data_IF_650786113109
#
_entry.id   IF_650786113109
#
_cell.length_a   1.000
_cell.length_b   1.000
_cell.length_c   1.000
_cell.angle_alpha   90.00
_cell.angle_beta   90.00
_cell.angle_gamma   90.00
#
_symmetry.space_group_name_H-M   'P 1'
#
loop_
_entity.id
_entity.type
_entity.pdbx_description
1 polymer ?
#
# COMPACT_ATOMS: atom_id res chain seq x y z
N UNK A 1 -12.39 2.34 -2.03
CA UNK A 1 -10.92 1.55 -2.61
C UNK A 1 -9.74 2.04 -1.34
N UNK A 2 -9.22 1.51 -0.99
CA UNK A 2 -7.80 1.77 -0.18
C UNK A 2 -6.45 1.48 -0.99
N UNK A 3 -5.52 2.12 -0.51
CA UNK A 3 -3.95 2.15 -1.41
C UNK A 3 -3.28 1.14 0.04
N UNK A 4 -2.84 -0.03 -0.82
CA UNK A 4 -2.21 -1.07 0.41
C UNK A 4 -0.53 -0.42 0.03
N UNK A 5 0.33 -0.51 1.98
CA UNK A 5 1.38 -0.77 1.63
C UNK A 5 1.84 -1.48 2.36
N UNK A 6 3.24 -2.31 2.13
CA UNK A 6 3.84 -3.71 2.65
C UNK A 6 3.07 -4.07 4.16
N UNK A 7 3.31 -2.87 5.02
CA UNK A 7 3.07 -2.75 6.21
C UNK A 7 1.57 -3.44 6.60
N UNK A 8 0.88 -2.62 6.29
CA UNK A 8 -0.70 -3.01 5.96
C UNK A 8 -1.01 -4.31 5.62
N UNK A 9 -0.50 -4.90 4.47
CA UNK A 9 -0.89 -6.26 3.46
C UNK A 9 -0.23 -7.17 5.02
N UNK A 10 1.09 -7.29 5.51
CA UNK A 10 1.51 -8.11 6.18
C UNK A 10 0.53 -8.03 7.77
N UNK A 11 0.22 -7.33 7.81
CA UNK A 11 -0.75 -7.53 9.06
C UNK A 11 -1.95 -7.90 8.77
N UNK A 12 -2.51 -7.56 7.56
CA UNK A 12 -3.84 -8.39 7.17
C UNK A 12 -3.70 -10.11 6.69
N UNK A 13 -2.50 -10.39 6.66
CA UNK A 13 -2.38 -12.17 5.85
C UNK A 13 -1.27 -12.22 7.64
N UNK A 14 -1.09 -11.96 8.58
CA UNK A 14 -0.39 -12.73 9.41
C UNK A 14 -1.65 -12.96 10.47
N UNK A 15 -1.97 -14.42 10.44
CA UNK A 15 -2.28 -14.53 11.56
C UNK A 15 -2.06 -14.98 13.09
N UNK A 16 -0.98 -14.03 13.06
CA UNK A 16 -0.25 -13.63 14.78
C UNK A 16 -0.67 -12.18 14.99
N UNK A 17 -0.43 -11.94 13.54
CA UNK A 17 -1.29 -10.48 13.93
C UNK A 17 -2.19 -9.75 15.03
N UNK A 18 -1.89 -9.00 16.13
CA UNK A 18 -3.27 -8.82 17.01
C UNK A 18 -4.28 -7.82 16.32
N UNK A 19 -4.03 -7.05 15.44
CA UNK A 19 -4.80 -6.29 14.77
C UNK A 19 -5.19 -6.52 13.26
N UNK A 20 -4.71 -8.35 12.82
CA UNK A 20 -4.86 -8.35 12.18
C UNK A 20 -6.36 -9.03 11.27
N UNK A 21 -7.40 -9.53 12.70
CA UNK A 21 -8.84 -9.71 12.61
C UNK A 21 -9.48 -8.41 12.53
N UNK A 22 -9.30 -7.32 13.25
CA UNK A 22 -10.01 -6.22 12.77
C UNK A 22 -9.63 -5.78 11.12
N UNK A 23 -7.97 -5.53 10.86
CA UNK A 23 -8.08 -5.72 9.42
C UNK A 23 -8.89 -5.43 8.67
N UNK A 24 -8.78 -7.65 8.78
CA UNK A 24 -9.44 -8.12 7.36
C UNK A 24 -10.94 -7.57 7.42
N UNK A 25 -11.94 -7.71 8.65
CA UNK A 25 -13.20 -6.86 8.80
C UNK A 25 -13.22 -5.89 7.92
N UNK A 26 -12.29 -4.95 8.43
CA UNK A 26 -12.52 -3.65 7.71
C UNK A 26 -12.38 -3.85 6.03
N UNK A 27 -11.56 -4.31 5.44
CA UNK A 27 -11.17 -4.59 4.28
C UNK A 27 -12.31 -5.58 3.59
N UNK A 28 -12.91 -6.48 4.44
CA UNK A 28 -14.63 -7.27 3.94
C UNK A 28 -15.68 -5.97 3.82
N UNK A 29 -15.48 -5.11 4.72
CA UNK A 29 -16.39 -4.10 4.65
C UNK A 29 -16.61 -3.17 3.59
N UNK A 30 -15.53 -3.14 2.98
CA UNK A 30 -14.59 -2.54 1.93
C UNK A 30 -15.75 -2.85 0.36
N UNK A 31 -16.39 -1.76 -0.11
CA UNK A 31 -16.96 -2.00 -1.32
C UNK A 31 -16.12 -1.75 -2.93
N UNK A 32 -14.88 -1.03 -2.13
CA UNK A 32 -14.13 -1.07 -3.65
C UNK A 32 -12.77 -2.33 -3.39
N UNK A 33 -12.03 -2.33 -4.15
CA UNK A 33 -11.03 -2.76 -4.80
C UNK A 33 -9.94 -2.36 -3.95
N UNK A 34 -8.73 -3.44 -3.34
CA UNK A 34 -8.05 -2.83 -2.88
C UNK A 34 -7.03 -2.79 -3.90
N UNK A 35 -5.86 -1.74 -3.89
CA UNK A 35 -4.71 -1.18 -5.21
C UNK A 35 -3.84 -1.46 -4.59
N UNK A 36 -2.55 -1.72 -5.13
CA UNK A 36 -1.27 -2.38 -4.56
C UNK A 36 -0.17 -1.68 -5.83
N UNK A 37 1.17 -1.16 -5.25
CA UNK A 37 2.09 -0.68 -5.73
C UNK A 37 2.99 -2.21 -6.38
N UNK A 38 3.28 -1.85 -7.66
CA UNK A 38 3.97 -3.74 -8.04
C UNK A 38 5.24 -3.33 -7.13
N UNK A 39 5.98 -2.48 -6.84
CA UNK A 39 6.99 -2.44 -5.67
C UNK A 39 6.69 -3.19 -4.58
N UNK A 40 5.66 -2.59 -3.84
CA UNK A 40 4.43 -3.09 -2.55
C UNK A 40 4.46 -4.76 -3.03
N UNK A 41 4.11 -4.95 -3.92
CA UNK A 41 3.77 -6.04 -4.32
C UNK A 41 4.89 -7.40 -4.30
N UNK A 42 5.87 -6.78 -4.95
CA UNK A 42 6.89 -7.76 -5.01
C UNK A 42 7.84 -7.47 -3.29
N UNK A 43 8.11 -6.46 -2.95
CA UNK A 43 8.24 -6.66 -1.48
C UNK A 43 7.58 -7.30 -0.49
N UNK A 44 6.16 -7.13 -0.67
CA UNK A 44 5.54 -8.42 0.35
C UNK A 44 4.91 -9.68 -0.09
N UNK A 45 5.49 -10.15 -1.55
CA UNK A 45 5.20 -11.29 -2.07
C UNK A 45 6.90 -12.58 -0.94
N UNK A 46 8.05 -10.96 -1.75
CA UNK A 46 9.34 -11.84 -0.45
C UNK A 46 9.06 -12.12 0.71
N UNK A 47 8.14 -11.62 1.58
CA UNK A 47 8.48 -11.39 2.95
C UNK A 47 7.44 -12.92 3.17
N UNK A 48 6.25 -12.69 2.36
CA UNK A 48 5.15 -13.50 2.35
C UNK A 48 5.60 -15.54 2.19
N UNK A 49 6.24 -15.39 1.31
CA UNK A 49 7.02 -16.49 0.90
C UNK A 49 8.43 -16.71 2.00
N UNK A 50 8.69 -16.07 2.71
CA UNK A 50 9.57 -16.25 3.47
C UNK A 50 9.24 -16.85 4.73
N UNK A 51 8.42 -15.88 5.01
CA UNK A 51 7.46 -16.64 5.79
C UNK A 51 6.17 -17.82 6.60
N UNK A 52 5.75 -17.69 5.16
CA UNK A 52 4.32 -18.58 5.50
C UNK A 52 4.56 -19.54 3.93
N UNK A 53 5.48 -19.49 3.34
CA UNK A 53 5.67 -20.10 2.56
C UNK A 53 5.53 -20.33 1.03
N UNK A 54 5.27 -21.36 -0.20
CA UNK A 54 4.74 -20.71 -1.17
C UNK A 54 3.12 -21.21 -1.70
N UNK A 55 2.48 -21.98 -0.28
CA UNK A 55 1.48 -22.04 -0.94
C UNK A 55 0.15 -20.83 -0.06
N UNK A 56 1.26 -20.14 0.81
CA UNK A 56 0.65 -18.63 0.83
C UNK A 56 1.02 -17.17 -0.16
N UNK A 57 2.01 -17.94 -0.83
CA UNK A 57 2.35 -16.76 -2.16
C UNK A 57 1.45 -17.45 -3.11
N UNK A 58 1.09 -18.53 -3.55
CA UNK A 58 -0.08 -18.80 -4.39
C UNK A 58 -1.05 -18.44 -3.98
N UNK A 59 -2.02 -18.66 -3.12
CA UNK A 59 -3.00 -18.18 -2.76
C UNK A 59 -3.09 -16.23 -2.98
N UNK A 60 -2.18 -15.72 -2.66
CA UNK A 60 -1.93 -14.17 -3.01
C UNK A 60 -1.89 -13.88 -4.47
N UNK A 61 -1.04 -15.24 -5.17
CA UNK A 61 -0.95 -14.76 -7.01
C UNK A 61 -2.75 -15.07 -7.33
N UNK A 62 -3.27 -16.16 -6.96
CA UNK A 62 -4.79 -16.57 -6.97
C UNK A 62 -5.65 -15.44 -7.02
N UNK A 63 -5.39 -14.81 -6.27
CA UNK A 63 -6.38 -13.55 -5.88
C UNK A 63 -6.12 -12.84 -6.83
N UNK A 64 -4.93 -12.06 -6.80
CA UNK A 64 -4.66 -11.03 -7.56
C UNK A 64 -4.99 -11.49 -9.48
N UNK A 65 -5.04 -12.31 -9.62
CA UNK A 65 -5.38 -13.43 -11.19
C UNK A 65 -7.03 -13.66 -11.10
N UNK A 66 -7.72 -13.82 -9.74
CA UNK A 66 -9.02 -13.23 -9.90
C UNK A 66 -9.18 -12.04 -10.35
N UNK A 67 -8.46 -11.06 -10.21
CA UNK A 67 -9.07 -9.62 -10.77
C UNK A 67 -9.75 -9.08 -9.40
N UNK A 68 -9.92 -9.08 -8.53
CA UNK A 68 -10.52 -9.06 -6.97
C UNK A 68 -9.92 -7.68 -6.69
N UNK A 69 -8.18 -7.75 -6.90
CA UNK A 69 -7.62 -6.55 -6.00
C UNK A 69 -6.87 -5.78 -7.40
N UNK A 70 -6.46 -4.84 -7.55
CA UNK A 70 -5.87 -4.54 -8.32
C UNK A 70 -4.63 -3.66 -8.34
N UNK A 71 -3.58 -4.52 -9.48
CA UNK A 71 -1.75 -4.27 -9.35
C UNK A 71 -2.03 -2.64 -10.39
N UNK A 72 -1.20 -1.25 -9.19
CA UNK A 72 -1.26 -0.82 -10.20
C UNK A 72 -0.11 -0.62 -11.03
N UNK A 73 -0.30 0.15 -12.03
CA UNK A 73 0.88 0.92 -12.94
C UNK A 73 1.81 1.72 -13.29
N UNK A 74 3.21 1.77 -12.82
CA UNK A 74 4.05 2.49 -12.58
C UNK A 74 4.82 2.99 -13.94
N UNK A 75 4.37 4.50 -14.14
CA UNK A 75 4.69 5.21 -15.84
C UNK A 75 6.20 5.45 -15.36
N UNK A 76 6.38 6.32 -16.80
CA UNK A 76 7.40 6.61 -16.39
C UNK A 76 6.90 8.44 -15.87
N UNK A 77 5.77 8.95 -16.08
CA UNK A 77 5.58 10.08 -15.64
C UNK A 77 5.78 9.81 -13.82
N UNK A 78 4.83 9.27 -13.66
CA UNK A 78 5.55 8.57 -11.90
C UNK A 78 6.51 8.34 -11.57
N UNK A 79 7.42 8.02 -12.09
CA UNK A 79 9.24 7.78 -11.83
C UNK A 79 8.85 9.39 -11.70
N UNK A 80 8.93 10.30 -12.36
CA UNK A 80 9.21 11.85 -12.31
C UNK A 80 8.84 12.53 -11.25
N UNK A 81 7.41 12.16 -10.67
CA UNK A 81 6.49 12.12 -9.76
C UNK A 81 7.74 11.55 -8.28
N UNK A 82 7.89 10.56 -8.24
CA UNK A 82 8.18 9.80 -7.05
C UNK A 82 10.01 10.29 -7.16
N UNK A 83 10.47 11.25 -8.35
CA UNK A 83 11.85 11.71 -7.99
C UNK A 83 11.57 12.88 -7.24
N UNK A 84 10.77 13.89 -7.46
CA UNK A 84 10.17 14.88 -6.52
C UNK A 84 10.23 15.02 -5.21
N UNK A 85 9.35 13.58 -5.14
CA UNK A 85 9.06 13.33 -3.54
C UNK A 85 9.97 13.22 -3.03
N UNK A 86 11.33 12.17 -3.50
CA UNK A 86 12.30 11.31 -2.61
C UNK A 86 13.44 12.79 -2.62
N UNK A 87 13.43 13.44 -3.42
CA UNK A 87 14.35 15.11 -3.04
C UNK A 87 13.59 15.79 -2.47
N UNK A 88 12.30 16.17 -2.32
CA UNK A 88 11.89 17.26 -1.43
C UNK A 88 11.93 16.59 0.02
N UNK A 89 12.07 15.04 -0.12
CA UNK A 89 11.99 14.58 1.72
C UNK A 89 12.78 13.64 1.75
N UNK A 90 14.33 14.09 1.56
CA UNK A 90 15.10 13.49 1.07
C UNK A 90 16.00 12.52 2.66
N UNK A 91 15.57 13.30 3.57
CA UNK A 91 16.14 13.26 5.21
C UNK A 91 15.18 11.61 5.68
N UNK A 92 13.78 11.68 5.03
CA UNK A 92 13.27 10.74 5.10
C UNK A 92 14.13 9.56 4.52
N UNK A 93 14.31 9.26 3.38
CA UNK A 93 14.61 8.35 2.31
C UNK A 93 13.78 7.52 2.04
N UNK A 94 12.68 8.05 1.51
CA UNK A 94 11.48 7.17 0.88
C UNK A 94 12.23 6.32 -0.26
N UNK A 95 12.00 5.20 -0.50
CA UNK A 95 12.25 4.39 -1.55
C UNK A 95 11.19 4.28 -2.44
N UNK A 96 11.50 3.45 -3.58
CA UNK A 96 10.12 3.70 -4.32
C UNK A 96 9.10 3.14 -4.07
N UNK A 97 9.00 2.27 -3.44
CA UNK A 97 7.45 1.32 -2.99
C UNK A 97 6.60 2.63 -1.78
N UNK A 98 7.24 3.37 -1.04
CA UNK A 98 6.64 4.05 -0.29
C UNK A 98 6.00 5.36 -1.51
N UNK A 99 7.19 5.81 -2.25
CA UNK A 99 6.54 6.62 -3.11
C UNK A 99 5.53 6.57 -4.23
N UNK A 100 5.48 5.27 -4.51
CA UNK A 100 4.54 5.52 -5.25
C UNK A 100 3.70 5.07 -4.63
N UNK A 101 3.19 4.52 -3.47
CA UNK A 101 2.27 4.23 -3.15
C UNK A 101 1.24 5.87 -2.33
N UNK A 102 2.07 6.86 -2.19
CA UNK A 102 2.13 8.15 -1.75
C UNK A 102 1.51 8.52 -3.43
N UNK A 103 1.95 8.34 -4.25
CA UNK A 103 1.28 8.91 -5.72
C UNK A 103 0.52 8.32 -6.01
N UNK A 104 -0.38 7.12 -6.08
CA UNK A 104 -1.74 6.03 -5.84
C UNK A 104 -2.45 6.76 -4.93
N UNK A 105 -1.93 7.37 -4.02
CA UNK A 105 -3.36 7.81 -2.68
C UNK A 105 -3.46 9.33 -3.04
N UNK A 106 -3.46 9.70 -4.58
CA UNK A 106 -4.13 10.96 -5.08
C UNK A 106 -5.51 10.74 -5.37
N UNK A 107 -6.31 11.63 -4.90
CA UNK A 107 -8.04 12.08 -5.09
C UNK A 107 -8.29 11.94 -6.73
N UNK A 108 -7.19 12.21 -7.82
CA UNK A 108 -7.33 12.16 -9.34
C UNK A 108 -6.92 11.03 -9.38
N UNK A 109 -6.36 10.06 -9.18
CA UNK A 109 -6.43 8.77 -9.99
C UNK A 109 -6.87 7.63 -9.29
N UNK A 110 -7.31 7.56 -8.26
CA UNK A 110 -8.10 6.39 -8.01
C UNK A 110 -9.56 7.12 -6.61
N UNK A 111 -9.10 8.38 -6.72
CA UNK A 111 -10.37 8.83 -6.08
C UNK A 111 -10.25 8.75 -4.14
N UNK A 112 -9.43 8.43 -3.94
CA UNK A 112 -8.76 7.71 -2.37
C UNK A 112 -7.28 8.37 -1.89
N UNK A 113 -7.39 8.86 -0.86
CA UNK A 113 -6.18 9.65 -0.25
C UNK A 113 -5.75 8.40 0.50
N UNK A 114 -6.83 6.99 1.23
CA UNK A 114 -6.68 6.14 2.33
C UNK A 114 -5.44 5.45 1.85
N UNK A 115 -4.95 5.06 2.93
CA UNK A 115 -3.46 3.93 3.21
C UNK A 115 -3.91 3.30 3.95
N UNK A 116 -3.64 1.77 3.89
CA UNK A 116 -3.28 0.85 4.70
C UNK A 116 -2.05 0.40 5.27
N UNK A 117 -1.84 1.26 5.83
CA UNK A 117 -0.24 1.34 6.65
C UNK A 117 -0.08 1.28 8.58
N UNK A 118 1.08 0.96 8.96
CA UNK A 118 1.52 1.05 10.09
C UNK A 118 2.80 2.26 9.94
N UNK A 119 3.54 2.13 9.35
CA UNK A 119 4.15 3.43 8.81
C UNK A 119 3.89 4.71 8.99
N UNK A 120 3.39 5.40 10.29
CA UNK A 120 3.09 6.48 10.20
C UNK A 120 3.84 7.94 10.23
N UNK A 121 5.60 6.98 10.15
CA UNK A 121 6.42 8.15 10.52
C UNK A 121 6.35 8.55 9.48
N UNK A 122 6.33 7.77 8.44
CA UNK A 122 6.89 8.58 6.18
C UNK A 122 5.23 9.01 6.02
N UNK A 123 4.33 8.27 6.13
CA UNK A 123 3.27 8.74 5.63
C UNK A 123 2.45 9.86 6.21
N UNK A 124 3.28 10.36 7.53
CA UNK A 124 2.47 11.65 8.03
C UNK A 124 2.93 12.78 7.75
N UNK A 125 4.51 12.61 7.58
CA UNK A 125 5.41 13.32 7.56
C UNK A 125 5.77 13.84 5.80
N UNK A 126 4.53 13.26 4.60
CA UNK A 126 4.39 13.58 3.23
C UNK A 126 3.74 14.20 3.31
N UNK A 127 3.59 15.07 2.31
CA UNK A 127 1.84 15.73 1.71
C UNK A 127 2.15 15.24 0.60
N UNK A 128 0.83 14.51 0.36
CA UNK A 128 0.37 14.70 -1.23
C UNK A 128 1.00 15.62 -1.99
N UNK A 129 1.10 15.60 -3.27
CA UNK A 129 1.60 16.49 -4.23
C UNK A 129 0.64 16.94 -4.93
N UNK A 130 -0.75 16.79 -4.68
CA UNK A 130 -2.18 17.42 -4.96
C UNK A 130 -2.69 18.34 -3.96
N UNK A 131 -1.82 18.40 -2.58
CA UNK A 131 -2.13 18.95 -1.18
C UNK A 131 -3.31 17.89 -0.59
N UNK A 132 -3.49 18.53 0.41
CA UNK A 132 -4.81 17.26 1.16
C UNK A 132 -3.32 17.02 2.25
N UNK A 133 -3.92 15.55 2.88
CA UNK A 133 -3.30 14.56 3.92
C UNK A 133 -4.07 13.34 3.28
N UNK A 134 -2.68 12.40 3.71
CA UNK A 134 -3.14 11.22 3.58
C UNK A 134 -4.27 10.91 4.68
N UNK A 135 -5.18 9.48 4.63
CA UNK A 135 -5.76 8.99 5.78
C UNK A 135 -5.18 7.90 5.76
N UNK A 136 -4.62 7.53 7.05
CA UNK A 136 -4.00 6.46 7.71
C UNK A 136 -4.92 5.02 7.89
N UNK A 137 -5.28 3.73 7.82
CA UNK A 137 -5.65 3.19 8.09
C UNK A 137 -4.76 2.24 8.70
N UNK A 138 -4.76 1.67 10.09
CA UNK A 138 -6.48 1.68 10.37
C UNK A 138 -6.13 3.02 11.95
N UNK A 139 -4.96 3.32 11.69
CA UNK A 139 -5.42 4.76 12.90
C UNK A 139 -6.02 6.10 12.55
N UNK A 140 -6.45 6.47 11.66
CA UNK A 140 -7.44 7.50 11.04
C UNK A 140 -9.06 6.71 11.47
N UNK A 141 -9.29 5.33 11.90
CA UNK A 141 -10.80 4.82 11.94
C UNK A 141 -11.47 5.58 12.91
#
# INVERSE_FOLDING_TARGET
>A
MIICDTSGLLAAYDAEEPEGPAIRQMLNAEAGALVVSPFVLAEFDYMLLTRAGVRAELTLLNDLASDVDHVAVFTSQDAGRAARLVEQYADLKLGIADAHTMILAAADRYGTTRILTFDQKHFRAVKPLQGGVFTLLPADL
#
